data_IF_812904054619
#
_entry.id   IF_812904054619
#
_cell.length_a   1.000
_cell.length_b   1.000
_cell.length_c   1.000
_cell.angle_alpha   90.00
_cell.angle_beta   90.00
_cell.angle_gamma   90.00
#
_symmetry.space_group_name_H-M   'P 1'
#
loop_
_entity.id
_entity.type
_entity.pdbx_description
1 polymer ?
#
# COMPACT_ATOMS: atom_id res chain seq x y z
N UNK A 1 -14.19 -18.65 2.33
CA UNK A 1 -14.83 -18.25 0.74
C UNK A 1 -13.83 -17.58 -0.13
N UNK A 2 -13.71 -17.16 -1.20
CA UNK A 2 -12.36 -16.75 -1.83
C UNK A 2 -12.72 -15.08 -2.34
N UNK A 3 -13.85 -14.86 -1.54
CA UNK A 3 -14.02 -13.52 -1.63
C UNK A 3 -13.37 -12.79 -0.63
N UNK A 4 -12.70 -12.90 0.36
CA UNK A 4 -12.10 -12.30 1.27
C UNK A 4 -11.09 -11.45 0.52
N UNK A 5 -10.87 -9.86 0.71
CA UNK A 5 -10.11 -9.19 0.61
C UNK A 5 -8.97 -9.33 1.64
N UNK A 6 -7.61 -9.24 1.19
CA UNK A 6 -6.51 -9.15 2.27
C UNK A 6 -6.28 -7.87 3.09
N UNK A 7 -6.57 -6.85 2.15
CA UNK A 7 -5.94 -5.27 2.42
C UNK A 7 -7.68 -4.77 2.82
N UNK A 8 -7.57 -4.14 3.33
CA UNK A 8 -8.94 -2.77 3.26
C UNK A 8 -8.82 -1.40 2.72
N UNK A 9 -6.99 -1.24 2.30
CA UNK A 9 -6.87 -0.15 1.70
C UNK A 9 -4.92 -0.35 1.25
N UNK A 10 -5.23 0.03 -0.14
CA UNK A 10 -4.19 -0.01 -0.57
C UNK A 10 -3.48 1.40 -1.45
N UNK A 11 -1.96 1.67 -0.89
CA UNK A 11 -1.93 3.05 -1.31
C UNK A 11 -1.13 2.89 -2.75
N UNK A 12 -1.41 2.68 -4.02
CA UNK A 12 -0.48 2.77 -4.81
C UNK A 12 0.47 3.74 -5.31
N UNK A 13 1.34 3.74 -5.52
CA UNK A 13 2.90 4.51 -5.44
C UNK A 13 3.02 5.01 -4.71
N UNK A 14 3.10 4.41 -3.09
CA UNK A 14 3.42 5.28 -1.93
C UNK A 14 4.92 5.88 -2.25
N UNK A 15 5.62 5.45 -2.44
CA UNK A 15 7.05 6.18 -3.02
C UNK A 15 6.95 7.73 -3.61
N UNK A 16 5.79 8.02 -4.01
CA UNK A 16 5.82 9.16 -4.79
C UNK A 16 5.69 10.06 -3.45
N UNK A 17 5.43 11.42 -4.14
CA UNK A 17 5.26 12.68 -3.09
C UNK A 17 3.95 12.73 -2.46
N UNK A 18 3.23 12.80 -2.85
CA UNK A 18 1.33 12.34 -2.66
C UNK A 18 1.24 11.11 -1.69
N UNK A 19 1.90 10.20 -2.55
CA UNK A 19 1.62 8.58 -2.16
C UNK A 19 2.05 8.47 -0.65
N UNK A 20 2.98 8.84 -0.75
CA UNK A 20 4.16 9.21 1.18
C UNK A 20 2.95 10.00 2.02
N UNK A 21 2.59 11.02 1.72
CA UNK A 21 1.73 12.18 2.11
C UNK A 21 0.53 10.99 2.93
N UNK A 22 -0.04 10.45 1.91
CA UNK A 22 -1.33 9.24 2.62
C UNK A 22 -0.85 8.50 3.21
N UNK A 23 0.01 7.86 2.81
CA UNK A 23 0.87 6.43 3.73
C UNK A 23 0.99 7.31 5.11
N UNK A 24 1.59 8.32 5.45
CA UNK A 24 1.68 8.73 6.69
C UNK A 24 0.51 9.35 7.74
N UNK A 25 -0.68 9.26 7.02
CA UNK A 25 -1.80 9.83 7.44
C UNK A 25 -2.25 7.90 8.17
N UNK A 26 -2.13 6.98 7.30
CA UNK A 26 -2.45 6.14 7.38
C UNK A 26 -1.84 5.42 8.51
N UNK A 27 -0.27 6.36 8.96
CA UNK A 27 0.25 5.65 10.30
C UNK A 27 -0.27 6.15 11.58
N UNK A 28 -0.82 7.46 11.41
CA UNK A 28 -1.13 8.12 12.42
C UNK A 28 -2.07 7.57 12.84
N UNK A 29 -3.47 7.39 11.37
CA UNK A 29 -4.98 7.23 12.07
C UNK A 29 -4.94 5.44 12.17
N UNK A 30 -4.20 4.77 11.93
CA UNK A 30 -4.38 3.53 11.66
C UNK A 30 -3.38 2.32 11.96
N UNK A 31 -2.11 3.17 12.35
CA UNK A 31 -0.61 2.24 12.49
C UNK A 31 -0.45 1.43 13.91
N UNK A 32 -1.47 1.65 14.70
CA UNK A 32 -1.55 0.90 15.96
C UNK A 32 -2.94 0.08 15.93
N UNK A 33 -3.89 0.32 14.99
CA UNK A 33 -5.64 -0.37 14.90
C UNK A 33 -5.06 -1.25 13.95
N UNK A 34 -6.10 -2.59 14.34
CA UNK A 34 -5.74 -3.89 13.34
C UNK A 34 -7.23 -3.83 12.77
N UNK A 35 -7.97 -3.19 13.23
CA UNK A 35 -9.08 -3.41 12.49
C UNK A 35 -8.60 -3.31 10.67
N UNK A 36 -8.43 -2.11 10.99
CA UNK A 36 -7.73 -1.47 9.28
C UNK A 36 -6.64 -2.15 8.63
N UNK A 37 -6.58 -3.04 7.59
CA UNK A 37 -5.31 -3.64 7.17
C UNK A 37 -4.74 -2.56 5.81
N UNK A 38 -3.46 -2.46 5.89
CA UNK A 38 -3.01 -1.84 4.67
C UNK A 38 -2.07 -2.20 4.18
N UNK A 39 -1.72 -1.74 2.84
CA UNK A 39 -0.36 -1.88 2.30
C UNK A 39 0.08 -0.99 1.22
N UNK A 40 1.68 -1.02 1.27
CA UNK A 40 2.18 0.30 0.16
C UNK A 40 2.46 -0.37 -0.87
N UNK A 41 2.11 -0.02 -2.46
CA UNK A 41 2.00 -0.77 -3.34
C UNK A 41 3.14 0.53 -4.58
N UNK A 42 3.99 -0.13 -5.23
CA UNK A 42 4.45 0.71 -6.01
C UNK A 42 5.78 -0.31 -6.84
N UNK A 43 6.48 0.05 -7.82
CA UNK A 43 7.33 -0.41 -8.62
C UNK A 43 8.85 -1.08 -7.74
N UNK A 44 8.96 -0.26 -6.83
CA UNK A 44 10.49 -0.91 -6.37
C UNK A 44 10.36 -0.79 -4.84
N UNK A 45 10.26 -2.46 -4.27
CA UNK A 45 10.89 -2.98 -3.21
C UNK A 45 11.57 -2.35 -1.96
N UNK A 46 12.86 -1.67 -2.62
CA UNK A 46 13.60 -1.20 -1.53
C UNK A 46 13.31 0.64 -1.11
N UNK A 47 12.75 0.93 -2.18
CA UNK A 47 11.94 2.46 -2.04
C UNK A 47 10.84 2.29 -1.19
N UNK A 48 9.84 1.22 -1.20
CA UNK A 48 8.58 1.09 -0.73
C UNK A 48 8.91 0.88 1.03
N UNK A 49 9.95 0.20 1.31
CA UNK A 49 10.73 -0.45 2.94
C UNK A 49 11.35 0.41 2.99
N UNK A 50 12.07 1.76 2.26
CA UNK A 50 12.60 3.01 2.85
C UNK A 50 11.62 4.21 3.13
N UNK A 51 10.39 4.34 2.21
CA UNK A 51 9.65 4.92 2.70
C UNK A 51 8.65 4.32 4.11
N UNK A 52 8.21 2.90 4.30
CA UNK A 52 7.63 2.53 5.47
C UNK A 52 8.59 3.08 6.70
N UNK A 53 9.89 3.09 6.27
CA UNK A 53 10.95 3.11 7.74
C UNK A 53 10.49 4.66 7.96
N UNK A 54 10.74 5.21 7.03
CA UNK A 54 10.80 6.57 7.41
C UNK A 54 9.46 7.22 7.90
N UNK A 55 8.42 6.89 7.26
CA UNK A 55 6.80 7.41 8.14
C UNK A 55 6.82 7.08 9.36
N UNK A 56 7.25 5.89 9.50
CA UNK A 56 7.59 5.21 10.85
C UNK A 56 6.03 4.15 10.79
N UNK A 57 5.79 3.77 9.78
CA UNK A 57 4.87 2.66 9.70
C UNK A 57 5.58 1.27 10.31
N UNK A 58 4.93 0.53 11.07
CA UNK A 58 5.07 -0.94 11.78
C UNK A 58 5.92 -1.78 10.43
N UNK A 59 6.62 -2.88 10.65
CA UNK A 59 7.61 -3.50 10.09
C UNK A 59 7.04 -4.58 9.34
N UNK A 60 5.63 -4.47 9.61
CA UNK A 60 4.94 -5.82 9.63
C UNK A 60 4.01 -5.23 8.38
N UNK A 61 3.88 -4.04 8.28
CA UNK A 61 3.06 -3.20 6.77
C UNK A 61 3.70 -3.50 5.91
N UNK A 62 3.01 -4.20 5.09
CA UNK A 62 3.01 -4.80 4.05
C UNK A 62 2.82 -4.24 2.27
N UNK A 63 4.01 -4.92 1.41
CA UNK A 63 4.95 -3.88 0.69
C UNK A 63 4.32 -4.85 -0.64
N UNK A 64 3.75 -4.40 -1.22
CA UNK A 64 3.35 -5.17 -2.97
C UNK A 64 4.16 -4.11 -3.99
N UNK A 65 4.66 -5.41 -4.80
CA UNK A 65 5.37 -4.76 -5.75
C UNK A 65 4.86 -4.95 -7.24
N UNK A 66 4.26 -3.56 -7.61
CA UNK A 66 3.30 -3.51 -8.56
C UNK A 66 3.91 -2.64 -9.80
N UNK A 67 3.57 -3.24 -10.97
CA UNK A 67 4.58 -2.42 -12.22
C UNK A 67 2.88 -2.21 -13.02
N UNK A 68 2.91 -0.70 -13.22
CA UNK A 68 1.72 -0.03 -14.39
C UNK A 68 1.40 -0.83 -15.41
N UNK A 69 2.65 -1.21 -16.29
CA UNK A 69 2.87 -2.23 -17.64
C UNK A 69 2.37 -3.83 -17.33
N UNK A 70 1.75 -3.98 -16.14
CA UNK A 70 2.17 -5.11 -16.24
C UNK A 70 0.79 -5.34 -15.39
N UNK A 71 -0.54 -5.67 -16.25
CA UNK A 71 -1.52 -6.15 -15.99
C UNK A 71 -1.93 -7.45 -15.14
N UNK A 72 -1.08 -8.01 -15.12
CA UNK A 72 -0.95 -9.38 -14.17
C UNK A 72 -0.68 -8.83 -12.37
N UNK A 73 0.02 -8.02 -12.47
CA UNK A 73 0.53 -7.20 -10.86
C UNK A 73 -0.67 -6.27 -10.54
N UNK A 74 -1.12 -5.55 -11.79
CA UNK A 74 -2.64 -4.97 -11.12
C UNK A 74 -3.43 -5.21 -10.92
N UNK A 75 -3.84 -6.60 -11.58
CA UNK A 75 -5.22 -7.15 -11.34
C UNK A 75 -4.90 -8.14 -9.98
N UNK A 76 -3.57 -8.19 -9.67
CA UNK A 76 -3.53 -9.05 -8.58
C UNK A 76 -3.78 -8.47 -7.30
N UNK A 77 -3.12 -6.98 -7.48
CA UNK A 77 -3.19 -6.18 -6.62
C UNK A 77 -5.00 -5.96 -6.07
N UNK A 78 -5.36 -5.00 -6.83
CA UNK A 78 -7.10 -4.93 -7.12
C UNK A 78 -8.01 -5.99 -5.91
N UNK A 79 -7.95 -7.79 -6.93
CA UNK A 79 -8.24 -8.52 -6.26
C UNK A 79 -7.80 -8.51 -4.98
N UNK A 80 -6.62 -8.28 -4.29
CA UNK A 80 -6.52 -7.97 -2.62
C UNK A 80 -6.88 -7.30 -2.06
N UNK A 81 -7.87 -6.07 -2.51
CA UNK A 81 -7.90 -4.97 -1.81
C UNK A 81 -9.14 -4.33 -2.03
N UNK A 82 -9.96 -3.78 -0.69
CA UNK A 82 -11.15 -3.37 -0.64
C UNK A 82 -11.20 -1.75 -1.29
N UNK A 83 -10.15 -1.20 -1.79
CA UNK A 83 -10.05 0.07 -1.60
C UNK A 83 -8.52 0.17 -2.42
N UNK A 84 -8.53 1.32 -3.20
CA UNK A 84 -7.33 0.96 -4.33
C UNK A 84 -6.86 2.70 -4.46
N UNK A 85 -5.87 3.73 -3.05
CA UNK A 85 -5.60 4.94 -3.43
C UNK A 85 -4.85 5.13 -4.78
N UNK A 86 -5.09 5.98 -5.78
CA UNK A 86 -3.79 6.06 -6.90
C UNK A 86 -3.63 6.99 -6.31
N UNK A 87 -1.96 7.20 -6.08
CA UNK A 87 -1.38 8.69 -6.26
C UNK A 87 -0.62 9.06 -7.03
N UNK A 88 -0.76 8.01 -8.42
CA UNK A 88 0.43 8.63 -9.33
C UNK A 88 -0.33 9.04 -10.71
N UNK A 89 0.14 10.45 -9.88
CA UNK A 89 0.15 11.65 -11.14
C UNK A 89 0.60 11.81 -12.60
#
# INVERSE_FOLDING_TARGET
MSNEKKFDVVIYGATGFTGRLVAEYMVRQYGHNQEVTWAMAGRNIEKLAQVREEIGAHEDTSLLVVDSEDRNSLDNMTSHAKCVLTTVG
#
